data_IF_139620208298
#
_entry.id   IF_139620208298
#
_cell.length_a   1.000
_cell.length_b   1.000
_cell.length_c   1.000
_cell.angle_alpha   90.00
_cell.angle_beta   90.00
_cell.angle_gamma   90.00
#
_symmetry.space_group_name_H-M   'P 1'
#
loop_
_entity.id
_entity.type
_entity.pdbx_description
1 polymer ?
#
# COMPACT_ATOMS: atom_id res chain seq x y z
N UNK A 1 22.29 -39.47 -46.37
CA UNK A 1 23.18 -38.33 -47.25
C UNK A 1 22.14 -37.30 -47.66
N UNK A 2 22.30 -36.24 -47.85
CA UNK A 2 22.29 -35.15 -49.15
C UNK A 2 21.09 -35.09 -49.12
N UNK A 3 20.54 -33.51 -49.29
CA UNK A 3 20.97 -32.20 -49.57
C UNK A 3 19.98 -31.19 -49.75
N UNK A 4 19.43 -30.50 -48.96
CA UNK A 4 20.27 -28.64 -49.44
C UNK A 4 18.81 -28.89 -50.62
N UNK A 5 18.29 -27.29 -51.04
CA UNK A 5 18.48 -26.22 -50.99
C UNK A 5 17.07 -25.90 -52.16
N UNK A 6 16.33 -24.97 -51.31
CA UNK A 6 16.36 -23.26 -52.04
C UNK A 6 15.09 -23.00 -52.96
N UNK A 7 14.52 -21.92 -52.82
CA UNK A 7 14.11 -20.20 -53.22
C UNK A 7 13.93 -21.04 -54.85
N UNK A 8 12.35 -20.87 -55.41
CA UNK A 8 11.90 -19.37 -55.40
C UNK A 8 10.89 -19.35 -56.43
N UNK A 9 10.07 -18.16 -56.84
CA UNK A 9 9.32 -17.76 -57.86
C UNK A 9 8.21 -16.89 -57.67
N UNK A 10 8.65 -15.71 -57.48
CA UNK A 10 7.82 -14.25 -57.96
C UNK A 10 7.49 -14.69 -59.03
N UNK A 11 6.21 -14.28 -59.88
CA UNK A 11 5.52 -13.95 -60.99
C UNK A 11 4.30 -13.88 -61.48
N UNK A 12 3.57 -12.96 -60.79
CA UNK A 12 2.66 -11.76 -61.53
C UNK A 12 1.56 -12.78 -62.42
N UNK A 13 0.18 -12.19 -62.50
CA UNK A 13 -0.89 -11.62 -63.43
C UNK A 13 -1.55 -11.05 -62.55
N UNK A 14 -1.22 -9.61 -62.75
CA UNK A 14 -2.54 -8.05 -63.63
C UNK A 14 -3.91 -8.72 -63.27
N UNK A 15 -4.46 -7.95 -62.78
CA UNK A 15 -5.91 -7.14 -63.43
C UNK A 15 -5.59 -5.92 -62.95
N UNK A 16 -5.87 -5.00 -63.99
CA UNK A 16 -5.97 -3.89 -64.26
C UNK A 16 -7.82 -3.42 -64.22
N UNK A 17 -8.57 -2.42 -63.98
CA UNK A 17 -9.60 -1.74 -64.15
C UNK A 17 -9.70 -0.94 -62.48
N UNK A 18 -10.31 0.54 -62.70
CA UNK A 18 -10.84 1.76 -61.99
C UNK A 18 -10.27 2.16 -60.80
N UNK A 19 -10.48 3.67 -60.74
CA UNK A 19 -10.02 4.21 -60.18
C UNK A 19 -10.88 4.06 -58.59
N UNK A 20 -9.88 4.32 -57.44
CA UNK A 20 -9.75 4.30 -56.56
C UNK A 20 -9.74 5.64 -55.30
N UNK A 21 -10.34 6.65 -55.19
CA UNK A 21 -10.24 7.70 -54.71
C UNK A 21 -9.22 7.73 -53.64
N UNK A 22 -7.78 8.49 -53.11
CA UNK A 22 -6.82 8.50 -52.72
C UNK A 22 -7.38 9.20 -51.23
N UNK A 23 -7.83 7.62 -50.53
CA UNK A 23 -8.33 7.94 -49.04
C UNK A 23 -7.57 8.47 -48.17
N UNK A 24 -7.97 9.68 -48.12
CA UNK A 24 -6.81 10.28 -47.49
C UNK A 24 -7.00 9.64 -45.75
N UNK A 25 -5.75 8.59 -45.80
CA UNK A 25 -5.70 8.00 -44.15
C UNK A 25 -5.61 9.18 -43.75
N UNK A 26 -6.72 9.64 -42.36
CA UNK A 26 -6.59 10.38 -41.34
C UNK A 26 -5.70 9.77 -40.17
N UNK A 27 -4.79 10.46 -39.92
CA UNK A 27 -3.77 10.50 -39.28
C UNK A 27 -4.75 9.72 -37.79
N UNK A 28 -4.00 8.90 -37.14
CA UNK A 28 -4.62 8.23 -35.75
C UNK A 28 -4.62 9.44 -34.68
N UNK A 29 -5.93 9.33 -33.88
CA UNK A 29 -5.93 10.18 -32.89
C UNK A 29 -4.58 10.08 -32.05
N UNK A 30 -4.77 11.33 -31.75
CA UNK A 30 -3.53 11.64 -30.67
C UNK A 30 -3.57 11.31 -29.34
N UNK A 31 -3.08 9.86 -28.82
CA UNK A 31 -2.82 9.60 -27.45
C UNK A 31 -3.09 10.25 -26.54
N UNK A 32 -4.08 10.28 -25.39
CA UNK A 32 -4.34 11.32 -24.63
C UNK A 32 -3.05 11.02 -23.36
N UNK A 33 -2.19 11.66 -23.52
CA UNK A 33 -1.14 12.00 -22.47
C UNK A 33 -1.99 11.25 -20.90
N UNK A 34 -1.44 10.61 -20.70
CA UNK A 34 -1.79 10.26 -18.85
C UNK A 34 -1.51 11.03 -18.51
N UNK A 35 -2.07 11.19 -17.48
CA UNK A 35 -1.85 12.81 -16.75
C UNK A 35 -1.41 12.00 -15.56
N UNK A 36 0.05 11.93 -15.23
CA UNK A 36 0.34 11.28 -13.86
C UNK A 36 -0.08 12.19 -12.69
N UNK A 37 -1.13 11.79 -11.62
CA UNK A 37 -1.71 12.83 -10.86
C UNK A 37 -0.29 12.78 -9.63
N UNK A 38 -0.43 13.73 -8.87
CA UNK A 38 1.13 14.24 -8.26
C UNK A 38 0.29 13.46 -6.96
N UNK A 39 1.15 12.05 -6.46
CA UNK A 39 0.44 11.29 -4.89
C UNK A 39 0.26 12.70 -3.54
N UNK A 40 -0.97 12.63 -3.53
CA UNK A 40 -1.49 13.85 -2.06
C UNK A 40 -0.44 13.13 -0.85
N UNK A 41 0.03 13.77 -0.12
CA UNK A 41 0.47 13.57 1.34
C UNK A 41 -0.43 12.52 2.44
N UNK A 42 0.24 11.58 2.50
CA UNK A 42 -0.77 11.21 3.66
C UNK A 42 -0.77 11.96 5.15
N UNK A 43 0.21 13.42 5.55
CA UNK A 43 0.21 13.36 6.23
C UNK A 43 -1.00 13.79 7.16
N UNK A 44 -1.96 14.51 6.55
CA UNK A 44 -3.61 14.99 6.61
C UNK A 44 -4.27 13.58 7.24
N UNK A 45 -4.25 12.68 6.68
CA UNK A 45 -5.01 11.82 6.26
C UNK A 45 -4.84 10.45 7.92
N UNK A 46 -3.14 10.34 7.92
CA UNK A 46 -2.98 10.20 9.50
C UNK A 46 -2.94 10.75 10.67
N UNK A 47 -2.90 11.97 10.86
CA UNK A 47 -3.37 12.54 11.87
C UNK A 47 -4.88 12.89 11.92
N UNK A 48 -4.94 12.44 11.45
CA UNK A 48 -7.04 12.43 11.73
C UNK A 48 -7.43 10.94 12.06
N UNK A 49 -6.87 10.32 10.93
CA UNK A 49 -6.93 8.43 11.58
C UNK A 49 -6.42 7.95 13.09
N UNK A 50 -4.85 8.81 13.54
CA UNK A 50 -4.79 8.83 14.57
C UNK A 50 -5.54 9.48 16.01
N UNK A 51 -6.10 10.55 15.41
CA UNK A 51 -7.26 11.24 16.46
C UNK A 51 -8.36 10.37 16.49
N UNK A 52 -8.85 9.60 15.26
CA UNK A 52 -10.19 9.06 15.44
C UNK A 52 -9.78 7.69 16.20
N UNK A 53 -8.69 6.91 15.93
CA UNK A 53 -8.56 6.05 17.12
C UNK A 53 -7.93 5.82 18.04
N UNK A 54 -7.87 7.21 18.45
CA UNK A 54 -7.45 7.30 20.26
C UNK A 54 -5.93 6.99 20.08
N UNK A 55 -5.29 7.24 19.17
CA UNK A 55 -3.89 7.17 19.00
C UNK A 55 -3.08 5.74 19.28
N UNK A 56 -4.17 4.56 19.01
CA UNK A 56 -4.16 3.32 19.01
C UNK A 56 -3.65 2.39 17.18
N UNK A 57 -2.97 1.69 17.53
CA UNK A 57 -2.84 0.95 16.28
C UNK A 57 -4.15 -0.13 15.57
N UNK A 58 -4.64 0.57 14.54
CA UNK A 58 -5.63 -0.20 13.56
C UNK A 58 -5.00 -1.74 14.03
N UNK A 59 -4.30 -2.27 13.72
CA UNK A 59 -4.11 -4.02 13.85
C UNK A 59 -4.21 -4.34 15.23
N UNK A 60 -2.62 -4.11 16.27
CA UNK A 60 -2.28 -4.91 16.89
C UNK A 60 -3.04 -4.00 18.52
N UNK A 61 -3.90 -2.27 17.85
CA UNK A 61 -4.57 -2.11 19.51
C UNK A 61 -3.59 -1.54 20.19
N UNK A 62 -2.68 -1.59 20.06
CA UNK A 62 -1.12 -0.96 21.39
C UNK A 62 -1.04 0.79 20.44
N UNK A 63 -1.02 0.98 22.16
CA UNK A 63 -0.81 2.91 21.98
C UNK A 63 0.46 3.11 20.74
N UNK A 64 0.66 4.25 20.24
CA UNK A 64 1.17 4.91 18.81
C UNK A 64 1.73 6.09 19.76
N UNK A 65 2.94 6.54 19.28
CA UNK A 65 3.49 8.03 18.92
C UNK A 65 3.48 8.56 17.65
N UNK A 66 3.33 10.18 17.42
CA UNK A 66 2.98 10.80 16.44
C UNK A 66 4.27 11.72 15.56
N UNK A 67 4.79 12.22 16.95
CA UNK A 67 5.86 13.14 17.00
C UNK A 67 6.84 12.42 17.38
N UNK A 68 7.10 12.05 18.80
CA UNK A 68 8.26 11.79 19.64
C UNK A 68 7.72 10.64 20.22
N UNK A 69 8.97 10.02 20.26
CA UNK A 69 8.89 8.45 20.84
C UNK A 69 8.55 8.72 22.69
N UNK A 70 9.59 9.60 22.95
CA UNK A 70 9.23 10.56 24.67
C UNK A 70 7.90 10.05 24.87
N UNK A 71 6.77 10.55 23.92
CA UNK A 71 5.21 9.76 24.55
C UNK A 71 4.85 8.68 24.71
N UNK A 72 5.67 7.58 24.55
CA UNK A 72 5.52 6.31 25.05
C UNK A 72 6.89 6.06 26.53
N UNK A 73 8.04 6.62 26.16
CA UNK A 73 8.93 6.21 27.11
C UNK A 73 8.90 6.78 28.65
N UNK A 74 8.06 8.06 28.62
CA UNK A 74 7.63 8.59 29.50
C UNK A 74 6.23 7.89 30.58
N UNK A 75 4.86 7.09 29.05
CA UNK A 75 4.88 6.50 29.85
C UNK A 75 4.51 5.25 30.47
N UNK A 76 5.58 4.28 29.65
CA UNK A 76 5.68 3.03 29.19
C UNK A 76 6.48 2.53 30.05
N UNK A 77 7.13 1.16 30.58
CA UNK A 77 8.70 1.19 31.11
C UNK A 77 9.27 0.29 29.72
N UNK A 78 9.46 1.09 28.43
CA UNK A 78 10.05 0.32 26.93
C UNK A 78 11.14 1.37 26.78
N UNK A 79 11.74 0.82 25.99
CA UNK A 79 12.81 1.18 25.31
C UNK A 79 13.15 2.25 24.39
N UNK A 80 13.53 3.41 23.72
CA UNK A 80 13.48 4.43 22.89
C UNK A 80 13.30 3.07 21.56
N UNK A 81 14.22 2.17 21.12
CA UNK A 81 14.42 1.24 20.24
C UNK A 81 12.66 0.05 20.37
N UNK A 82 12.29 -0.23 21.27
CA UNK A 82 11.07 -0.75 21.56
C UNK A 82 9.91 0.09 20.89
N UNK A 83 9.85 1.48 21.25
CA UNK A 83 8.95 2.92 20.71
C UNK A 83 8.84 3.48 19.55
N UNK A 84 9.95 2.89 18.77
CA UNK A 84 10.36 3.03 17.37
C UNK A 84 9.70 2.08 16.66
N UNK A 85 9.12 0.81 17.29
CA UNK A 85 8.27 -0.24 16.58
C UNK A 85 6.57 0.17 16.23
N UNK A 86 6.33 1.28 17.45
CA UNK A 86 5.42 1.79 17.60
C UNK A 86 4.85 2.90 17.18
N UNK A 87 5.70 3.70 16.22
CA UNK A 87 5.50 4.81 15.65
C UNK A 87 4.80 5.10 14.29
N UNK A 88 3.64 5.90 14.38
CA UNK A 88 2.29 5.99 13.83
C UNK A 88 3.08 6.40 12.28
N UNK A 89 2.01 5.62 11.18
CA UNK A 89 2.36 5.56 10.18
C UNK A 89 0.76 5.45 9.31
N UNK A 90 0.66 5.99 7.89
CA UNK A 90 -0.60 5.82 7.34
C UNK A 90 -0.68 4.61 6.71
N UNK A 91 -2.00 4.05 6.78
CA UNK A 91 -2.06 2.58 6.04
C UNK A 91 -2.92 2.90 4.96
N UNK A 92 -2.51 2.09 3.93
CA UNK A 92 -4.11 1.99 2.82
C UNK A 92 -4.84 0.64 3.14
N UNK A 93 -6.26 0.25 3.41
CA UNK A 93 -7.08 -0.39 3.79
C UNK A 93 -7.19 -1.62 2.39
N UNK A 94 -7.48 -0.70 1.20
CA UNK A 94 -7.42 -0.94 -0.21
C UNK A 94 -6.19 -0.49 -0.85
N UNK A 95 -5.31 -1.25 -1.61
CA UNK A 95 -4.32 -0.56 -1.85
C UNK A 95 -5.22 -0.05 -3.72
N UNK A 96 -4.52 1.41 -4.26
CA UNK A 96 -4.68 1.93 -5.12
C UNK A 96 -4.70 0.95 -6.84
N UNK A 97 -4.37 -0.05 -6.83
CA UNK A 97 -4.11 -1.35 -7.72
C UNK A 97 -5.23 -1.84 -7.66
N UNK A 98 -5.89 -2.10 -6.83
CA UNK A 98 -6.97 -2.67 -6.93
C UNK A 98 -8.72 -2.01 -6.41
N UNK A 99 -8.30 -0.38 -7.26
CA UNK A 99 -9.28 0.53 -7.20
C UNK A 99 -10.15 1.34 -6.06
N UNK A 100 -8.90 1.15 -4.74
CA UNK A 100 -8.78 1.82 -3.44
C UNK A 100 -8.73 2.80 -3.67
N UNK A 101 -10.08 4.01 -3.41
CA UNK A 101 -10.11 5.66 -3.37
C UNK A 101 -8.60 6.25 -2.40
N UNK A 102 -8.21 7.19 -2.88
CA UNK A 102 -7.30 7.78 -1.64
C UNK A 102 -8.32 8.82 -0.88
N UNK A 103 -9.61 7.94 -0.27
CA UNK A 103 -10.56 8.44 0.75
C UNK A 103 -9.95 8.60 1.65
N UNK A 104 -10.48 9.74 2.63
CA UNK A 104 -9.82 9.27 3.96
C UNK A 104 -10.36 7.92 5.13
N UNK A 105 -11.44 7.54 4.43
CA UNK A 105 -11.99 6.29 4.66
C UNK A 105 -11.54 5.42 4.98
N UNK A 106 -10.50 5.09 3.57
CA UNK A 106 -9.15 4.05 2.99
C UNK A 106 -7.95 4.20 3.77
N UNK A 107 -7.95 5.15 4.75
CA UNK A 107 -6.27 5.75 5.62
C UNK A 107 -6.79 5.36 7.00
N UNK A 108 -6.03 4.72 7.63
CA UNK A 108 -5.84 4.23 8.97
C UNK A 108 -4.61 4.48 9.63
N UNK A 109 -4.50 4.76 10.69
CA UNK A 109 -3.07 4.62 11.43
C UNK A 109 -2.78 3.19 11.67
N UNK A 110 -1.64 3.11 11.77
CA UNK A 110 -0.97 1.60 12.00
C UNK A 110 0.62 2.06 12.31
N UNK A 111 0.83 1.10 13.34
CA UNK A 111 2.32 1.20 13.60
C UNK A 111 3.32 0.57 12.76
N UNK A 112 4.74 1.28 12.73
CA UNK A 112 5.17 0.75 11.98
C UNK A 112 5.70 -0.58 11.91
N UNK A 113 5.82 -1.29 13.15
CA UNK A 113 5.98 -2.55 12.59
C UNK A 113 4.78 -3.73 12.64
N UNK A 114 3.53 -3.47 12.28
CA UNK A 114 2.26 -3.89 11.58
C UNK A 114 2.26 -3.31 10.34
N UNK A 115 2.37 -2.12 9.71
CA UNK A 115 2.64 -1.59 8.56
C UNK A 115 3.51 -2.23 7.83
N UNK A 116 4.66 -2.47 8.10
CA UNK A 116 6.29 -3.01 7.32
C UNK A 116 5.51 -4.50 7.36
N UNK A 117 4.99 -4.81 8.43
CA UNK A 117 5.07 -6.61 8.31
C UNK A 117 3.85 -6.98 7.16
N UNK A 118 2.47 -5.84 6.86
CA UNK A 118 1.74 -6.07 5.84
C UNK A 118 2.28 -6.11 4.75
N UNK A 119 2.92 -5.29 4.54
CA UNK A 119 3.31 -5.05 2.68
C UNK A 119 4.51 -6.43 2.86
N UNK A 120 5.29 -6.51 3.52
CA UNK A 120 6.08 -7.88 3.36
C UNK A 120 5.47 -8.76 2.89
N UNK A 121 3.60 -9.44 2.97
CA UNK A 121 3.73 -10.75 3.00
C UNK A 121 3.22 -10.83 1.45
N UNK A 122 3.51 -12.02 1.08
CA UNK A 122 3.59 -12.21 -0.53
C UNK A 122 2.13 -12.19 -1.01
N UNK A 123 1.67 -12.53 -0.34
CA UNK A 123 -0.21 -12.38 -0.86
C UNK A 123 -0.70 -11.69 0.06
N UNK A 124 -1.09 -10.68 0.02
CA UNK A 124 -1.66 -9.57 0.73
C UNK A 124 -3.04 -10.00 1.51
N UNK A 125 -3.00 -10.42 2.62
CA UNK A 125 -4.47 -10.58 3.77
C UNK A 125 -4.80 -9.34 3.66
N UNK A 126 -6.91 -9.64 3.62
CA UNK A 126 -7.59 -8.63 3.80
C UNK A 126 -6.89 -7.94 4.99
N UNK A 127 -7.70 -6.69 5.14
CA UNK A 127 -7.22 -5.93 6.02
C UNK A 127 -7.74 -6.77 7.86
N UNK A 128 -8.92 -7.38 7.95
CA UNK A 128 -9.73 -8.12 8.86
C UNK A 128 -8.70 -8.85 9.20
N UNK A 129 -8.44 -9.84 8.27
CA UNK A 129 -8.00 -11.37 7.85
C UNK A 129 -5.96 -10.88 8.92
N UNK A 130 -5.27 -10.03 8.71
CA UNK A 130 -4.42 -9.20 8.59
C UNK A 130 -4.50 -8.70 10.24
N UNK A 131 -5.80 -8.07 10.73
CA UNK A 131 -5.79 -7.36 12.27
C UNK A 131 -5.83 -8.69 13.31
N UNK A 132 -6.92 -9.42 12.86
CA UNK A 132 -7.08 -10.91 13.47
C UNK A 132 -5.87 -11.37 14.04
N UNK A 133 -5.02 -11.84 12.95
CA UNK A 133 -3.56 -12.84 12.92
C UNK A 133 -2.76 -11.77 14.15
N UNK A 134 -2.20 -10.30 14.03
CA UNK A 134 -1.72 -9.42 15.04
C UNK A 134 -2.47 -9.25 15.94
N UNK A 135 -3.16 -9.37 16.70
CA UNK A 135 -3.98 -9.67 17.90
C UNK A 135 -4.19 -10.88 18.05
N UNK A 136 -4.00 -11.56 17.49
CA UNK A 136 -3.72 -13.42 17.81
C UNK A 136 -2.06 -13.16 18.46
N UNK A 137 -1.67 -12.68 17.55
CA UNK A 137 0.11 -13.13 17.65
C UNK A 137 0.37 -12.21 18.93
N UNK A 138 -0.04 -10.79 19.04
CA UNK A 138 -0.04 -9.86 20.10
C UNK A 138 -0.58 -10.82 21.31
N UNK A 139 -1.65 -11.33 21.69
CA UNK A 139 -1.73 -11.87 22.78
C UNK A 139 -0.82 -12.99 23.28
N UNK A 140 -0.24 -13.60 22.13
CA UNK A 140 1.10 -14.83 22.38
C UNK A 140 2.20 -14.47 22.61
N UNK A 141 2.65 -13.03 22.87
CA UNK A 141 4.20 -12.26 22.88
C UNK A 141 4.86 -12.04 21.53
N UNK A 142 3.99 -13.29 20.60
CA UNK A 142 4.71 -13.39 19.39
C UNK A 142 4.86 -12.34 18.52
N UNK A 143 4.47 -11.39 18.26
CA UNK A 143 4.13 -10.44 17.31
C UNK A 143 5.41 -8.92 17.65
N UNK A 144 5.33 -8.02 17.67
CA UNK A 144 6.28 -7.43 18.45
C UNK A 144 7.02 -7.06 19.31
N UNK A 145 6.45 -8.49 20.57
CA UNK A 145 6.97 -7.82 21.46
C UNK A 145 6.57 -7.17 22.58
N UNK A 146 5.78 -6.52 22.45
CA UNK A 146 5.72 -5.08 23.52
C UNK A 146 3.69 -5.43 23.69
N UNK A 147 3.36 -5.46 25.00
CA UNK A 147 2.07 -5.04 25.36
C UNK A 147 1.53 -4.05 26.36
N UNK A 148 1.67 -3.17 26.14
CA UNK A 148 1.17 -1.93 26.75
C UNK A 148 -0.23 -1.86 27.25
N UNK A 149 -0.27 -2.33 28.64
CA UNK A 149 -1.71 -1.43 29.05
C UNK A 149 -1.66 -0.76 29.43
N UNK A 150 -2.77 0.54 28.95
CA UNK A 150 -2.70 1.93 29.69
C UNK A 150 -2.46 1.86 31.58
N UNK A 151 -1.29 2.61 31.97
CA UNK A 151 -1.00 1.96 33.44
C UNK A 151 -1.85 2.96 34.03
N UNK A 152 -3.35 3.16 34.20
CA UNK A 152 -4.41 3.34 34.79
C UNK A 152 -3.33 2.84 36.66
N UNK A 153 -2.31 3.27 36.68
CA UNK A 153 -1.52 2.66 38.55
C UNK A 153 -1.44 4.37 38.55
N UNK A 154 -2.46 5.17 39.51
CA UNK A 154 -2.48 6.16 39.98
C UNK A 154 -1.13 6.53 40.52
N UNK A 155 -0.73 7.88 40.29
CA UNK A 155 0.00 8.60 40.98
C UNK A 155 -0.79 9.21 41.90
N UNK A 156 -1.10 9.25 43.32
CA UNK A 156 -1.31 9.75 44.22
C UNK A 156 -0.29 10.22 44.49
N UNK A 157 -0.25 11.50 44.67
CA UNK A 157 0.97 12.61 44.87
C UNK A 157 0.37 12.39 46.69
#
# INVERSE_FOLDING_TARGET
>A
MALVTERTAFHRLVTSIIGIAMSFIKSPPKEKSVKTQKRKSLKTSRSRAYQVQHGHCYYCHQPMWKESEQELVSRFPITSKQAQLLKCTGEHLVPHSEGGEVSQENIVAACLFCNRTRHKAGKALTSDAFKTRAQYRLSKGAWHGLRLTDGVSGRTH
#
